data_IF_968615735133
#
_entry.id   IF_968615735133
#
_cell.length_a   1.000
_cell.length_b   1.000
_cell.length_c   1.000
_cell.angle_alpha   90.00
_cell.angle_beta   90.00
_cell.angle_gamma   90.00
#
_symmetry.space_group_name_H-M   'P 1'
#
loop_
_entity.id
_entity.type
_entity.pdbx_description
1 polymer ?
#
# COMPACT_ATOMS: atom_id res chain seq x y z
N UNK A 1 38.44 -5.28 -0.68
CA UNK A 1 37.39 -6.40 -0.49
C UNK A 1 36.09 -6.53 0.23
N UNK A 2 35.82 -5.69 -0.37
CA UNK A 2 34.16 -4.65 0.26
C UNK A 2 32.64 -5.82 0.16
N UNK A 3 32.75 -6.40 1.53
CA UNK A 3 31.20 -7.36 1.78
C UNK A 3 30.30 -6.10 2.17
N UNK A 4 30.00 -5.92 1.18
CA UNK A 4 28.31 -5.28 1.89
C UNK A 4 27.54 -6.38 2.32
N UNK A 5 27.56 -6.17 3.42
CA UNK A 5 26.48 -7.20 4.27
C UNK A 5 24.73 -6.60 4.66
N UNK A 6 23.85 -6.78 3.76
CA UNK A 6 22.45 -6.71 3.95
C UNK A 6 21.81 -5.78 5.00
N UNK A 7 20.76 -5.39 4.42
CA UNK A 7 19.79 -4.81 4.80
C UNK A 7 19.78 -3.03 4.83
N UNK A 8 19.49 -2.43 3.87
CA UNK A 8 19.21 -0.99 3.46
C UNK A 8 17.75 -1.51 3.55
N UNK A 9 16.99 -1.25 3.82
CA UNK A 9 15.50 -1.65 3.89
C UNK A 9 15.40 -0.23 2.59
N UNK A 10 14.96 -0.85 1.43
CA UNK A 10 14.91 0.48 0.03
C UNK A 10 13.82 0.89 0.94
N UNK A 11 13.61 2.44 1.69
CA UNK A 11 12.78 2.83 2.36
C UNK A 11 13.40 4.68 2.29
N UNK A 12 14.42 5.13 1.89
CA UNK A 12 14.79 6.52 1.80
C UNK A 12 15.61 6.93 0.54
N UNK A 13 15.40 5.91 -0.29
CA UNK A 13 15.69 6.43 -1.70
C UNK A 13 14.26 6.27 -2.92
N UNK A 14 14.25 7.39 -3.28
CA UNK A 14 12.87 7.61 -4.22
C UNK A 14 11.27 7.18 -3.34
N UNK A 15 11.37 8.25 -2.68
CA UNK A 15 9.66 8.37 -1.96
C UNK A 15 9.20 9.16 -3.45
N UNK A 16 7.32 7.82 -3.69
CA UNK A 16 7.03 8.40 -4.56
C UNK A 16 6.40 9.92 -4.59
N UNK A 17 6.94 10.54 -5.36
CA UNK A 17 6.30 12.38 -5.51
C UNK A 17 5.09 12.68 -5.95
N UNK A 18 4.09 11.30 -5.91
CA UNK A 18 2.85 10.94 -6.34
C UNK A 18 1.98 11.93 -4.88
N UNK A 19 1.34 13.24 -5.27
CA UNK A 19 0.08 13.67 -3.81
C UNK A 19 -0.27 12.15 -3.47
N UNK A 20 -0.25 12.04 -1.88
CA UNK A 20 -0.51 11.36 -1.41
C UNK A 20 -1.67 10.55 -1.06
N UNK A 21 -2.46 11.39 -1.79
CA UNK A 21 -4.04 10.69 -2.30
C UNK A 21 -4.16 9.63 -3.36
N UNK A 22 -2.52 9.70 -4.24
CA UNK A 22 -2.66 8.72 -5.70
C UNK A 22 -1.99 7.87 -5.22
N UNK A 23 -0.98 7.95 -3.77
CA UNK A 23 -0.30 7.00 -3.83
C UNK A 23 -0.85 5.86 -2.83
N UNK A 24 -2.09 5.69 -2.21
CA UNK A 24 -2.49 5.22 -1.37
C UNK A 24 -3.53 4.24 -2.32
N UNK A 25 -3.82 4.97 -3.41
CA UNK A 25 -4.65 3.91 -4.51
C UNK A 25 -4.06 3.50 -5.50
N UNK A 26 -2.87 4.01 -5.73
CA UNK A 26 -1.88 3.18 -6.26
C UNK A 26 -1.85 1.77 -5.46
N UNK A 27 -0.96 1.45 -4.36
CA UNK A 27 -1.07 0.70 -3.83
C UNK A 27 -2.19 -0.31 -3.73
N UNK A 28 -3.11 0.05 -3.72
CA UNK A 28 -4.81 -0.55 -3.17
C UNK A 28 -5.34 -1.13 -4.92
N UNK A 29 -4.79 -0.52 -6.16
CA UNK A 29 -4.72 -0.84 -7.17
C UNK A 29 -3.98 -2.40 -7.59
N UNK A 30 -2.32 -2.16 -7.09
CA UNK A 30 -1.36 -3.26 -7.64
C UNK A 30 -1.61 -4.41 -6.53
N UNK A 31 -2.27 -4.32 -5.66
CA UNK A 31 -2.30 -5.18 -4.48
C UNK A 31 -3.41 -5.98 -4.79
N UNK A 32 -4.46 -5.24 -5.73
CA UNK A 32 -6.03 -5.81 -5.91
C UNK A 32 -5.49 -6.88 -7.39
N UNK A 33 -4.89 -6.28 -8.31
CA UNK A 33 -4.00 -7.18 -9.63
C UNK A 33 -3.45 -8.11 -9.04
N UNK A 34 -2.74 -7.93 -8.28
CA UNK A 34 -1.42 -8.99 -7.55
C UNK A 34 -2.60 -10.34 -7.02
N UNK A 35 -3.52 -9.77 -6.22
CA UNK A 35 -4.70 -10.72 -5.55
C UNK A 35 -5.80 -10.95 -6.44
N UNK A 36 -5.79 -11.01 -7.29
CA UNK A 36 -7.02 -11.23 -8.41
C UNK A 36 -8.37 -10.64 -7.99
N UNK A 37 -8.44 -9.41 -7.23
CA UNK A 37 -9.29 -8.83 -6.57
C UNK A 37 -9.93 -7.77 -6.93
N UNK A 38 -11.48 -8.57 -7.20
CA UNK A 38 -11.94 -6.67 -8.29
C UNK A 38 -11.62 -5.26 -7.27
N UNK A 39 -11.24 -4.31 -8.38
CA UNK A 39 -10.88 -3.38 -7.36
C UNK A 39 -12.31 -2.54 -6.59
N UNK A 40 -13.48 -2.83 -6.89
CA UNK A 40 -14.68 -2.43 -6.68
C UNK A 40 -14.91 -3.23 -5.18
N UNK A 41 -14.40 -4.41 -5.01
CA UNK A 41 -14.41 -4.95 -3.94
C UNK A 41 -13.71 -4.74 -2.94
N UNK A 42 -12.48 -4.06 -3.40
CA UNK A 42 -11.27 -3.60 -2.20
C UNK A 42 -11.48 -2.57 -2.40
N UNK A 43 -12.34 -1.42 -2.77
CA UNK A 43 -12.44 -0.54 -2.57
C UNK A 43 -13.90 -0.07 -1.75
N UNK A 44 -14.78 -0.86 -1.42
CA UNK A 44 -16.27 -1.20 -0.87
C UNK A 44 -15.85 -1.11 0.71
N UNK A 45 -16.72 0.13 1.39
CA UNK A 45 -16.61 0.41 2.38
C UNK A 45 -16.98 -0.54 3.48
N UNK A 46 -16.85 -0.96 4.05
CA UNK A 46 -17.28 -1.58 5.59
C UNK A 46 -16.08 -3.06 6.21
N UNK A 47 -16.65 -3.81 6.71
CA UNK A 47 -15.79 -4.98 7.19
C UNK A 47 -15.77 -5.87 6.10
N UNK A 48 -14.32 -6.39 5.20
CA UNK A 48 -14.08 -6.88 4.39
C UNK A 48 -13.61 -8.17 5.60
N UNK A 49 -13.79 -9.48 4.85
CA UNK A 49 -13.14 -10.07 4.96
C UNK A 49 -12.20 -11.29 3.80
N UNK A 50 -11.64 -12.35 4.16
CA UNK A 50 -11.16 -13.34 3.41
C UNK A 50 -9.66 -12.45 2.37
N UNK A 51 -10.07 -12.75 1.32
CA UNK A 51 -8.46 -12.51 0.17
C UNK A 51 -9.10 -10.49 0.17
N UNK A 52 -10.28 -10.06 0.25
CA UNK A 52 -10.05 -9.03 0.31
C UNK A 52 -9.81 -7.85 1.41
N UNK A 53 -9.51 -8.56 2.41
CA UNK A 53 -8.92 -7.91 3.36
C UNK A 53 -7.60 -7.67 3.63
N UNK A 54 -7.32 -9.23 3.29
CA UNK A 54 -5.69 -9.22 2.85
C UNK A 54 -5.39 -8.50 1.79
N UNK A 55 -5.87 -8.02 0.82
CA UNK A 55 -5.86 -7.12 -0.18
C UNK A 55 -5.66 -5.42 0.16
N UNK A 56 -6.40 -5.24 1.04
CA UNK A 56 -6.28 -3.85 1.65
C UNK A 56 -5.52 -3.79 2.56
N UNK A 57 -4.96 -4.88 3.15
CA UNK A 57 -3.58 -4.69 4.08
C UNK A 57 -2.54 -4.90 3.54
N UNK A 58 -2.23 -5.34 2.51
CA UNK A 58 -1.03 -5.49 1.40
C UNK A 58 -0.93 -3.82 0.97
N UNK A 59 -2.08 -3.16 0.72
CA UNK A 59 -2.15 -2.23 -0.10
C UNK A 59 -1.70 -0.93 0.90
N UNK A 60 -2.10 -1.21 2.26
CA UNK A 60 -1.72 -0.46 3.43
C UNK A 60 -0.37 -0.31 3.94
N UNK A 61 -0.08 -1.56 3.74
CA UNK A 61 1.83 -2.00 4.35
C UNK A 61 2.36 -1.14 3.01
N UNK A 62 2.23 -1.81 1.74
CA UNK A 62 3.02 -0.89 0.91
C UNK A 62 3.29 0.87 0.52
N UNK A 63 1.57 1.18 0.92
CA UNK A 63 1.34 2.76 0.98
C UNK A 63 2.14 3.29 2.18
N UNK A 64 2.66 2.67 3.57
CA UNK A 64 3.43 2.70 4.82
C UNK A 64 5.10 2.91 4.53
N UNK A 65 5.07 1.41 4.02
CA UNK A 65 6.24 1.09 4.19
C UNK A 65 7.35 1.82 2.98
N UNK A 66 6.65 1.46 1.79
CA UNK A 66 7.26 2.34 0.72
C UNK A 66 7.29 3.38 -0.11
N UNK A 67 6.03 4.06 1.24
CA UNK A 67 5.23 5.32 0.15
C UNK A 67 5.55 6.29 1.93
N UNK A 68 5.87 5.82 2.63
CA UNK A 68 6.21 7.15 4.36
C UNK A 68 4.66 7.45 4.57
N UNK A 69 3.69 7.22 4.26
CA UNK A 69 2.11 7.39 4.37
C UNK A 69 1.99 6.95 6.02
N UNK A 70 1.50 7.73 7.03
CA UNK A 70 0.75 8.01 8.09
C UNK A 70 -0.36 6.79 7.75
N UNK A 71 -0.53 6.22 9.01
CA UNK A 71 -2.15 5.11 9.08
C UNK A 71 -3.00 5.69 9.13
N UNK A 72 -3.04 7.30 9.37
CA UNK A 72 -4.34 8.15 9.41
C UNK A 72 -4.38 8.63 8.06
N UNK A 73 -3.19 8.92 7.41
CA UNK A 73 -3.83 9.13 5.75
C UNK A 73 -4.00 7.91 4.97
N UNK A 74 -3.55 6.75 5.28
CA UNK A 74 -3.71 5.68 4.70
C UNK A 74 -5.17 5.28 4.83
N UNK A 75 -5.50 5.77 5.90
CA UNK A 75 -7.08 5.19 6.62
C UNK A 75 -8.22 6.42 6.02
N UNK A 76 -8.03 7.52 5.76
CA UNK A 76 -8.37 8.36 4.97
C UNK A 76 -8.42 8.33 3.50
N UNK A 77 -7.60 7.72 2.86
CA UNK A 77 -7.68 8.13 1.24
C UNK A 77 -8.10 6.24 1.01
N UNK A 78 -8.13 5.49 1.65
CA UNK A 78 -8.83 4.22 1.52
C UNK A 78 -10.50 3.87 2.59
N UNK A 79 -10.61 4.72 2.80
CA UNK A 79 -12.12 4.64 3.62
C UNK A 79 -13.10 5.90 3.41
N UNK A 80 -12.80 6.67 2.64
CA UNK A 80 -13.60 7.71 1.85
C UNK A 80 -14.15 7.15 0.17
#
# INVERSE_FOLDING_TARGET
MTGISSYDTPGAAGGFHADAPALATLCLRLAAGWGEVPLAAAKAAGRQKGQVARVRHLAAYLAHVGGGLSQRRIARDLCC
#
